data_IF_017129780410
#
_entry.id   IF_017129780410
#
_cell.length_a   1.000
_cell.length_b   1.000
_cell.length_c   1.000
_cell.angle_alpha   90.00
_cell.angle_beta   90.00
_cell.angle_gamma   90.00
#
_symmetry.space_group_name_H-M   'P 1'
#
loop_
_entity.id
_entity.type
_entity.pdbx_description
1 polymer ?
#
# COMPACT_ATOMS: atom_id res chain seq x y z
N UNK A 1 4.66 9.05 13.00
CA UNK A 1 4.59 7.74 13.45
C UNK A 1 5.00 6.70 11.94
N UNK A 2 5.77 5.83 11.90
CA UNK A 2 6.69 5.05 11.10
C UNK A 2 5.66 4.29 10.32
N UNK A 3 5.41 3.51 8.87
CA UNK A 3 4.35 2.80 8.50
C UNK A 3 5.10 1.82 7.36
N UNK A 4 5.16 0.78 7.49
CA UNK A 4 5.50 -0.20 6.42
C UNK A 4 4.69 -0.54 5.93
N UNK A 5 3.92 -0.61 4.31
CA UNK A 5 3.32 -1.19 4.58
C UNK A 5 4.00 -2.39 2.55
N UNK A 6 3.76 -3.87 3.08
CA UNK A 6 3.82 -4.86 2.47
C UNK A 6 2.52 -5.12 1.03
N UNK A 7 2.47 -5.27 0.01
CA UNK A 7 1.04 -5.84 -0.83
C UNK A 7 0.44 -4.46 -1.12
N UNK A 8 1.67 -3.38 -1.17
CA UNK A 8 1.04 -1.87 -1.39
C UNK A 8 0.14 -1.45 -2.65
N UNK A 9 0.62 -2.51 -3.75
CA UNK A 9 0.21 -2.29 -5.13
C UNK A 9 -1.31 -3.06 -5.26
N UNK A 10 -1.80 -3.55 -4.09
CA UNK A 10 -3.27 -4.65 -4.32
C UNK A 10 -4.48 -3.63 -3.80
N UNK A 11 -5.31 -4.21 -3.93
CA UNK A 11 -6.77 -3.31 -3.76
C UNK A 11 -6.82 -2.99 -2.80
N UNK A 12 -6.43 -3.67 -1.76
CA UNK A 12 -6.71 -2.61 -0.40
C UNK A 12 -5.58 -2.16 0.50
N UNK A 13 -4.04 -2.34 -0.58
CA UNK A 13 -2.94 -1.69 -0.48
C UNK A 13 -3.26 -0.12 -1.06
N UNK A 14 -3.86 -0.16 -2.08
CA UNK A 14 -3.73 0.89 -3.07
C UNK A 14 -4.87 2.28 -1.98
N UNK A 15 -5.83 1.55 -1.60
CA UNK A 15 -7.09 2.52 -0.65
C UNK A 15 -6.42 2.57 0.30
N UNK A 16 -6.29 1.66 1.02
CA UNK A 16 -5.25 2.02 2.86
C UNK A 16 -4.22 3.34 1.91
N UNK A 17 -3.61 3.44 1.10
CA UNK A 17 -2.17 4.13 0.87
C UNK A 17 -3.22 5.52 0.90
N UNK A 18 -4.06 5.37 0.10
CA UNK A 18 -4.79 6.88 -0.06
C UNK A 18 -5.62 7.65 1.24
N UNK A 19 -5.75 7.05 1.82
CA UNK A 19 -6.47 7.12 2.92
C UNK A 19 -5.38 8.09 4.26
N UNK A 20 -4.26 7.00 4.36
CA UNK A 20 -3.24 7.01 5.21
C UNK A 20 -2.23 8.31 4.81
N UNK A 21 -2.32 8.93 3.61
CA UNK A 21 -1.48 9.96 2.76
C UNK A 21 -2.02 11.63 3.39
N UNK A 22 -3.06 11.20 3.79
CA UNK A 22 -3.58 12.33 4.46
C UNK A 22 -3.73 13.19 5.91
N UNK A 23 -2.80 12.02 6.01
CA UNK A 23 -2.13 12.10 7.67
C UNK A 23 -0.38 12.11 7.99
N UNK A 24 0.03 13.04 8.86
CA UNK A 24 1.26 13.81 8.76
C UNK A 24 2.11 11.84 9.19
N UNK A 25 2.01 11.25 8.30
CA UNK A 25 2.88 9.66 8.82
C UNK A 25 4.04 9.60 7.54
N UNK A 26 4.77 9.27 8.34
CA UNK A 26 6.03 8.84 6.93
C UNK A 26 6.07 6.95 6.87
N UNK A 27 5.62 7.13 5.38
CA UNK A 27 5.34 5.90 5.16
C UNK A 27 5.87 5.32 4.08
N UNK A 28 6.15 3.96 4.10
CA UNK A 28 6.87 3.40 2.74
C UNK A 28 5.88 1.89 2.54
N UNK A 29 6.57 1.64 1.11
CA UNK A 29 5.37 0.26 0.74
C UNK A 29 6.62 -0.64 -0.02
N UNK A 30 5.93 -1.51 0.27
CA UNK A 30 7.19 -2.35 -0.95
C UNK A 30 6.23 -3.60 -0.96
N UNK A 31 6.31 -3.69 -3.16
CA UNK A 31 5.44 -4.40 -3.15
C UNK A 31 6.21 -5.18 -4.42
N UNK A 32 6.10 -6.55 -4.66
CA UNK A 32 6.63 -7.33 -6.02
C UNK A 32 5.79 -7.12 -7.54
N UNK A 33 5.10 -6.69 -7.02
CA UNK A 33 3.86 -7.02 -8.41
C UNK A 33 3.34 -8.18 -8.57
N UNK A 34 3.71 -9.37 -7.84
CA UNK A 34 3.19 -10.57 -8.50
C UNK A 34 1.77 -10.85 -8.70
N UNK A 35 0.77 -10.03 -8.41
CA UNK A 35 -0.77 -10.00 -8.07
C UNK A 35 -0.80 -10.94 -9.49
N UNK A 36 -1.55 -11.89 -9.17
CA UNK A 36 -2.11 -12.82 -10.54
C UNK A 36 -3.38 -12.06 -10.91
N UNK A 37 -3.58 -11.51 -12.26
CA UNK A 37 -5.22 -11.39 -12.66
C UNK A 37 -6.20 -12.49 -12.18
N UNK A 38 -7.04 -12.94 -12.10
CA UNK A 38 -7.89 -13.88 -12.22
C UNK A 38 -8.69 -13.54 -13.62
N UNK A 39 -8.05 -14.63 -14.52
CA UNK A 39 -8.58 -14.88 -15.53
C UNK A 39 -9.40 -15.60 -15.71
#
# INVERSE_FOLDING_TARGET
MKILITGGAGFVGTNLIKELKNELINLAVVDNFSTKKLR
#
